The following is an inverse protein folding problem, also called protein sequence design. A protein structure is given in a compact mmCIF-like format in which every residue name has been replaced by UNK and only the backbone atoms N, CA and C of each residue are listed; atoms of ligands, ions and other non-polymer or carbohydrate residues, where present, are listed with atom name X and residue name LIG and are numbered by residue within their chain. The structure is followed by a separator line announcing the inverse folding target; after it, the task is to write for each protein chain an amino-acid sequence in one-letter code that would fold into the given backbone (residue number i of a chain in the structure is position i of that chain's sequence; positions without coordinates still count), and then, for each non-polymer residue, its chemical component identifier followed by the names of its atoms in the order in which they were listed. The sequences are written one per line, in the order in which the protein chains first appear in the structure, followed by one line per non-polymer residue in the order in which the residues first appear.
data_IF_627091643909
#
_entry.id   IF_627091643909
#
_cell.length_a   1.000
_cell.length_b   1.000
_cell.length_c   1.000
_cell.angle_alpha   90.00
_cell.angle_beta   90.00
_cell.angle_gamma   90.00
#
_symmetry.space_group_name_H-M   'P 1'
#
loop_
_entity.id
_entity.type
_entity.pdbx_description
1 polymer ?
#
# COMPACT_ATOMS: atom_id res chain seq x y z
N UNK A 1 -9.39 12.74 -43.20
CA UNK A 1 -7.70 12.73 -43.68
C UNK A 1 -6.97 12.61 -42.09
N UNK A 2 -6.79 11.59 -41.46
CA UNK A 2 -5.54 11.54 -40.48
C UNK A 2 -4.03 12.47 -40.47
N UNK A 3 -4.52 13.70 -40.20
CA UNK A 3 -3.25 14.36 -39.83
C UNK A 3 -1.72 13.68 -39.49
N UNK A 4 -0.36 14.30 -39.98
CA UNK A 4 0.61 13.73 -39.60
C UNK A 4 0.71 14.21 -38.08
N UNK A 5 0.30 15.37 -38.17
CA UNK A 5 0.27 16.07 -36.77
C UNK A 5 -0.50 15.56 -35.49
N UNK A 6 -1.46 14.81 -35.81
CA UNK A 6 -2.70 14.11 -34.57
C UNK A 6 -1.87 13.13 -34.61
N UNK A 7 -1.11 12.24 -35.38
CA UNK A 7 -0.54 10.78 -35.16
C UNK A 7 0.87 11.03 -34.23
N UNK A 8 1.59 12.71 -34.49
CA UNK A 8 3.00 12.99 -33.69
C UNK A 8 2.17 13.05 -32.28
N UNK A 9 1.39 13.95 -31.68
CA UNK A 9 0.48 14.25 -31.19
C UNK A 9 0.33 12.98 -29.97
N UNK A 10 -0.63 12.32 -30.85
CA UNK A 10 -0.77 10.61 -30.57
C UNK A 10 0.45 10.09 -29.27
N UNK A 11 1.45 10.17 -30.33
CA UNK A 11 2.42 9.34 -30.22
C UNK A 11 3.28 9.85 -29.07
N UNK A 12 3.46 11.14 -28.34
CA UNK A 12 4.07 11.73 -27.30
C UNK A 12 3.29 11.39 -26.25
N UNK A 13 1.76 11.81 -26.68
CA UNK A 13 0.56 11.52 -25.38
C UNK A 13 0.83 10.52 -24.81
N UNK A 14 0.90 9.22 -25.42
CA UNK A 14 0.90 7.61 -25.01
C UNK A 14 2.38 7.26 -24.60
N UNK A 15 3.37 8.23 -24.93
CA UNK A 15 4.89 7.43 -24.27
C UNK A 15 4.62 8.55 -22.72
N UNK A 16 4.11 9.30 -22.63
CA UNK A 16 4.03 10.54 -21.18
C UNK A 16 2.93 9.17 -20.67
N UNK A 17 2.04 8.83 -21.04
CA UNK A 17 0.84 7.78 -19.96
C UNK A 17 2.05 6.86 -19.96
N UNK A 18 2.68 6.44 -20.78
CA UNK A 18 3.02 5.22 -20.39
C UNK A 18 4.33 5.10 -19.13
N UNK A 19 5.02 5.87 -19.50
CA UNK A 19 6.40 7.07 -18.58
C UNK A 19 6.07 7.43 -17.29
N UNK A 20 4.63 7.99 -17.01
CA UNK A 20 3.57 8.02 -15.76
C UNK A 20 2.91 6.83 -15.18
N UNK A 21 2.88 5.62 -15.85
CA UNK A 21 2.49 4.31 -15.38
C UNK A 21 3.42 3.63 -14.74
N UNK A 22 4.51 3.58 -15.52
CA UNK A 22 6.01 3.05 -14.75
C UNK A 22 6.30 3.91 -14.00
N UNK A 23 6.16 5.04 -13.66
CA UNK A 23 6.76 5.87 -11.91
C UNK A 23 5.78 5.47 -11.43
N UNK A 24 4.43 5.34 -11.66
CA UNK A 24 3.43 5.04 -10.53
C UNK A 24 3.46 4.18 -9.90
N UNK A 25 4.03 2.98 -10.78
CA UNK A 25 3.69 1.54 -10.04
C UNK A 25 5.43 1.17 -9.35
N UNK A 26 6.40 1.96 -10.06
CA UNK A 26 7.70 1.81 -9.13
C UNK A 26 6.86 2.50 -7.78
N UNK A 27 6.84 3.41 -7.91
CA UNK A 27 6.56 4.01 -6.47
C UNK A 27 5.43 3.05 -5.35
N UNK A 28 4.38 2.83 -6.11
CA UNK A 28 3.55 2.04 -5.13
C UNK A 28 4.13 0.71 -4.38
N UNK A 29 5.10 0.67 -5.26
CA UNK A 29 6.12 -0.90 -5.03
C UNK A 29 6.72 -0.76 -3.55
N UNK A 30 7.36 0.58 -4.27
CA UNK A 30 8.68 1.24 -2.94
C UNK A 30 7.83 1.56 -1.62
N UNK A 31 6.67 2.01 -2.22
CA UNK A 31 5.89 2.33 -0.59
C UNK A 31 5.21 0.97 0.07
N UNK A 32 4.85 0.07 -0.92
CA UNK A 32 4.21 -1.61 -0.40
C UNK A 32 5.47 -2.26 0.09
N UNK A 33 6.84 -2.12 -0.24
CA UNK A 33 7.91 -2.67 0.51
C UNK A 33 8.51 -1.60 2.11
N UNK A 34 8.07 -0.31 1.59
CA UNK A 34 8.69 0.36 3.01
C UNK A 34 7.33 -0.19 4.24
N UNK A 35 5.91 0.02 3.68
CA UNK A 35 4.83 -0.39 4.63
C UNK A 35 5.45 -1.95 5.32
N UNK A 36 5.71 -2.93 4.84
CA UNK A 36 6.29 -4.44 5.05
C UNK A 36 7.53 -4.08 6.30
N UNK A 37 8.44 -2.94 5.68
CA UNK A 37 10.09 -2.86 6.86
C UNK A 37 9.37 -2.23 8.02
N UNK A 38 8.30 -1.28 7.74
CA UNK A 38 7.77 -0.76 9.22
C UNK A 38 7.32 -1.84 10.28
N UNK A 39 6.34 -2.43 9.30
CA UNK A 39 5.55 -3.35 10.31
C UNK A 39 6.75 -4.56 11.09
N UNK A 40 7.71 -4.97 10.36
CA UNK A 40 8.68 -6.02 10.49
C UNK A 40 9.29 -5.34 11.76
N UNK A 41 9.38 -4.27 12.01
CA UNK A 41 10.31 -3.41 12.81
C UNK A 41 9.23 -3.08 13.74
N UNK A 42 7.79 -2.79 13.75
CA UNK A 42 7.60 -2.74 14.83
C UNK A 42 6.91 -4.20 15.18
N UNK A 43 6.76 -5.14 14.94
CA UNK A 43 6.43 -6.28 15.57
C UNK A 43 8.16 -6.44 16.50
N UNK A 44 9.22 -6.50 15.68
CA UNK A 44 10.64 -6.41 16.36
C UNK A 44 10.38 -5.63 17.70
N UNK A 45 9.86 -4.35 17.53
CA UNK A 45 9.85 -3.65 19.16
C UNK A 45 8.58 -3.97 19.87
N UNK A 46 7.64 -4.28 19.52
CA UNK A 46 7.29 -5.25 20.40
C UNK A 46 7.43 -6.66 21.23
N UNK A 47 8.05 -6.83 20.18
CA UNK A 47 8.33 -8.36 20.70
C UNK A 47 9.24 -8.44 22.24
N UNK A 48 10.34 -7.25 21.44
CA UNK A 48 11.61 -7.01 22.51
C UNK A 48 11.23 -6.26 23.92
N UNK A 49 9.63 -5.58 23.88
CA UNK A 49 9.35 -5.36 25.31
C UNK A 49 8.93 -5.82 25.90
N UNK A 50 8.32 -7.74 25.24
CA UNK A 50 7.37 -8.06 25.94
C UNK A 50 8.37 -8.97 26.52
N UNK A 51 9.65 -9.63 25.84
CA UNK A 51 10.94 -10.04 26.37
C UNK A 51 11.29 -10.01 27.51
N UNK A 52 11.30 -8.09 27.57
CA UNK A 52 12.01 -7.05 28.70
C UNK A 52 11.04 -7.90 29.79
N UNK A 53 10.09 -7.54 29.56
CA UNK A 53 9.03 -7.28 30.60
C UNK A 53 8.66 -8.63 31.35
N UNK A 54 8.97 -9.87 30.41
CA UNK A 54 8.68 -11.22 30.75
C UNK A 54 9.90 -11.83 31.64
N UNK A 55 11.19 -10.96 31.22
CA UNK A 55 12.91 -11.67 32.27
C UNK A 55 12.57 -11.02 33.53
N UNK A 56 11.44 -9.71 33.71
CA UNK A 56 11.39 -8.85 35.19
C UNK A 56 10.40 -9.51 36.08
N UNK A 57 9.19 -10.58 35.84
CA UNK A 57 8.17 -11.04 36.47
C UNK A 57 8.58 -11.97 37.55
N UNK A 58 8.15 -11.28 38.51
CA UNK A 58 8.20 -12.76 39.72
C UNK A 58 7.12 -13.57 40.01
N UNK A 59 5.80 -13.78 39.27
CA UNK A 59 4.68 -14.06 39.83
C UNK A 59 3.88 -14.44 38.30
N UNK A 60 3.39 -15.49 37.79
CA UNK A 60 2.41 -15.69 36.84
C UNK A 60 1.47 -14.80 36.67
N UNK A 61 1.00 -14.47 37.60
CA UNK A 61 0.10 -13.01 37.28
C UNK A 61 0.51 -12.14 36.74
N UNK A 62 1.55 -11.65 36.73
CA UNK A 62 2.18 -11.12 36.08
C UNK A 62 3.06 -11.10 34.79
N UNK A 63 3.19 -12.59 34.58
CA UNK A 63 3.82 -12.97 33.30
C UNK A 63 2.19 -12.91 32.62
N UNK A 64 0.92 -13.65 33.18
CA UNK A 64 -0.05 -13.20 31.91
C UNK A 64 -0.44 -11.97 31.75
N UNK A 65 -0.40 -11.13 32.76
CA UNK A 65 -0.76 -9.85 32.28
C UNK A 65 0.49 -9.22 31.11
N UNK A 66 1.74 -9.70 31.14
CA UNK A 66 2.46 -9.18 29.92
C UNK A 66 2.25 -9.73 28.51
N UNK A 67 1.80 -11.15 28.92
CA UNK A 67 1.56 -11.69 27.63
C UNK A 67 -0.11 -11.37 27.24
N UNK A 68 -1.08 -10.71 28.11
CA UNK A 68 -2.09 -10.20 27.21
C UNK A 68 -1.80 -8.98 26.62
N UNK A 69 -0.78 -8.04 27.68
CA UNK A 69 -1.04 -6.77 26.94
C UNK A 69 -0.07 -6.86 25.51
N UNK A 70 1.05 -7.58 25.42
CA UNK A 70 1.38 -8.19 24.12
C UNK A 70 0.49 -8.32 23.02
N UNK A 71 -0.19 -9.57 23.47
CA UNK A 71 -1.15 -10.11 22.21
C UNK A 71 -2.30 -8.95 21.94
N UNK A 72 -2.50 -7.84 22.80
CA UNK A 72 -3.17 -6.84 22.77
C UNK A 72 -2.43 -5.82 21.73
N UNK A 73 -1.52 -5.55 22.20
CA UNK A 73 -0.33 -4.82 21.08
C UNK A 73 -0.49 -5.17 19.68
N UNK A 74 0.09 -6.67 19.52
CA UNK A 74 -0.05 -6.96 18.23
C UNK A 74 -0.83 -6.88 17.41
N UNK A 75 -2.29 -7.51 18.26
CA UNK A 75 -3.43 -7.10 17.26
C UNK A 75 -4.01 -5.75 16.51
N UNK A 76 -3.60 -5.09 17.64
CA UNK A 76 -4.04 -3.58 17.09
C UNK A 76 -2.64 -3.13 15.89
N UNK A 77 -1.79 -3.58 16.30
CA UNK A 77 -0.47 -3.25 15.07
C UNK A 77 -1.11 -4.18 14.04
N UNK A 78 -1.12 -5.25 14.08
CA UNK A 78 -1.83 -6.04 12.61
C UNK A 78 -2.71 -5.62 11.98
N UNK A 79 -3.94 -4.82 12.88
CA UNK A 79 -5.03 -4.49 12.16
C UNK A 79 -4.21 -3.36 11.47
N UNK A 80 -3.88 -2.25 11.97
CA UNK A 80 -3.48 -1.27 11.80
C UNK A 80 -3.01 -1.00 10.06
N UNK A 81 -1.48 -1.79 10.63
CA UNK A 81 -0.70 -2.43 9.27
C UNK A 81 -1.30 -2.83 8.24
N UNK A 82 -2.33 -3.60 8.26
CA UNK A 82 -2.71 -4.35 7.06
C UNK A 82 -3.54 -3.35 6.83
N UNK A 83 -4.28 -2.59 7.03
CA UNK A 83 -4.79 -1.71 6.44
C UNK A 83 -4.38 -0.69 5.51
N UNK A 84 -3.25 -0.38 6.61
CA UNK A 84 -2.24 0.57 5.13
C UNK A 84 -2.39 -0.16 3.97
N UNK A 85 -1.57 -1.28 4.60
CA UNK A 85 -0.65 -2.31 3.04
C UNK A 85 -1.98 -2.41 2.35
N UNK A 86 -3.42 -3.10 2.66
CA UNK A 86 -4.48 -3.24 1.60
C UNK A 86 -4.66 -1.67 1.30
N UNK A 87 -4.62 -0.43 2.00
CA UNK A 87 -4.71 0.74 1.21
C UNK A 87 -4.20 1.16 0.22
N UNK A 88 -2.54 0.78 0.26
CA UNK A 88 -1.55 0.64 -0.34
C UNK A 88 -1.87 0.03 -1.87
N UNK A 89 -2.09 -1.44 -1.60
CA UNK A 89 -2.72 -1.89 -2.59
C UNK A 89 -3.71 -1.55 -3.75
N UNK A 90 -4.35 -0.92 -2.96
CA UNK A 90 -5.90 -0.39 -3.47
C UNK A 90 -5.55 0.94 -4.60
N UNK A 91 -5.09 1.71 -3.90
CA UNK A 91 -4.10 2.77 -4.66
C UNK A 91 -3.79 2.78 -5.58
N UNK A 92 -2.33 1.38 -5.50
CA UNK A 92 -1.58 1.14 -7.05
C UNK A 92 -2.53 0.64 -7.69
N UNK A 93 -3.75 -0.08 -7.75
CA UNK A 93 -4.76 -0.60 -8.47
C UNK A 93 -5.06 0.89 -9.40
N UNK A 94 -5.82 1.29 -8.64
CA UNK A 94 -6.81 2.45 -9.10
C UNK A 94 -5.54 3.70 -9.48
N UNK A 95 -4.07 3.69 -9.56
CA UNK A 95 -3.20 4.44 -10.26
C UNK A 95 -3.34 3.72 -12.03
N UNK A 96 -2.70 2.35 -12.09
CA UNK A 96 -2.88 1.59 -12.66
C UNK A 96 -4.24 1.30 -13.91
N UNK A 97 -5.40 1.48 -12.95
CA UNK A 97 -6.48 1.30 -14.31
C UNK A 97 -7.27 2.55 -14.42
N UNK A 98 -6.92 3.95 -13.73
CA UNK A 98 -6.73 5.35 -14.38
C UNK A 98 -6.98 5.59 -15.69
N UNK A 99 -6.08 5.46 -16.48
CA UNK A 99 -5.93 5.70 -17.96
C UNK A 99 -6.74 4.90 -18.70
N UNK A 100 -7.40 3.88 -18.05
CA UNK A 100 -9.20 2.97 -18.89
C UNK A 100 -10.32 3.63 -18.26
N UNK A 101 -10.42 4.74 -17.44
CA UNK A 101 -11.42 5.15 -17.32
C UNK A 101 -11.83 6.22 -18.43
N UNK A 102 -10.75 6.53 -18.80
CA UNK A 102 -11.14 8.23 -19.98
C UNK A 102 -11.09 7.24 -21.17
N UNK A 103 -11.11 5.95 -21.18
CA UNK A 103 -11.51 5.71 -22.80
C UNK A 103 -12.68 4.91 -22.71
N UNK A 104 -13.25 4.62 -21.60
CA UNK A 104 -14.77 4.12 -21.18
C UNK A 104 -15.37 5.06 -21.49
N UNK A 105 -14.97 6.62 -21.11
CA UNK A 105 -15.59 8.03 -21.80
C UNK A 105 -15.73 8.27 -22.92
N UNK A 106 -14.84 8.10 -23.61
CA UNK A 106 -14.64 8.13 -24.71
C UNK A 106 -15.61 7.06 -25.94
N UNK A 107 -15.77 6.02 -25.27
CA UNK A 107 -16.17 4.92 -25.89
C UNK A 107 -17.48 4.92 -25.52
N UNK A 108 -18.43 5.71 -24.96
CA UNK A 108 -19.90 5.29 -24.18
C UNK A 108 -20.38 7.15 -24.87
N UNK A 109 -21.69 6.44 -26.38
CA UNK A 109 -21.98 7.64 -26.98
C UNK A 109 -22.62 8.08 -25.64
N UNK A 110 -22.62 9.75 -26.09
CA UNK A 110 -23.59 10.39 -25.36
C UNK A 110 -24.79 10.31 -25.68
N UNK A 111 -25.76 9.72 -24.74
CA UNK A 111 -26.88 9.86 -24.94
C UNK A 111 -27.72 10.72 -25.53
N UNK A 112 -28.23 10.73 -26.93
CA UNK A 112 -29.18 11.43 -27.24
C UNK A 112 -30.32 11.91 -26.48
#
# INVERSE_FOLDING_TARGET
MVKVEDIQSYGKEHLESVAASASNLQSGVQAIATAYGDYAKKSFEETKSFVEKLSGVKSLDKALEAQTEFARSSYETFVAESQKIAGLYTDLAKQTFKPYEGLVAKFTPAAH
#
